data_IF_315812331241
#
_entry.id   IF_315812331241
#
_cell.length_a   1.000
_cell.length_b   1.000
_cell.length_c   1.000
_cell.angle_alpha   90.00
_cell.angle_beta   90.00
_cell.angle_gamma   90.00
#
_symmetry.space_group_name_H-M   'P 1'
#
loop_
_entity.id
_entity.type
_entity.pdbx_description
1 polymer ?
#
# COMPACT_ATOMS: atom_id res chain seq x y z
N UNK A 1 -7.75 3.26 13.01
CA UNK A 1 -8.47 1.91 13.26
C UNK A 1 -9.66 1.64 13.80
N UNK A 2 -10.67 0.46 13.27
CA UNK A 2 -11.59 0.44 14.36
C UNK A 2 -11.85 -1.03 14.53
N UNK A 3 -12.00 -1.60 15.60
CA UNK A 3 -11.96 -2.93 16.24
C UNK A 3 -13.38 -3.77 15.26
N UNK A 4 -13.15 -4.88 14.58
CA UNK A 4 -14.19 -5.28 13.78
C UNK A 4 -14.67 -6.34 14.11
N UNK A 5 -14.51 -7.16 14.89
CA UNK A 5 -14.25 -8.67 15.44
C UNK A 5 -13.42 -8.96 17.08
N UNK A 6 -13.47 -9.93 16.63
CA UNK A 6 -12.56 -10.33 18.11
C UNK A 6 -11.12 -10.53 17.57
N UNK A 7 -10.67 -10.24 16.54
CA UNK A 7 -9.77 -10.90 15.88
C UNK A 7 -9.10 -10.10 14.54
N UNK A 8 -10.49 -8.59 14.24
CA UNK A 8 -10.37 -8.10 12.81
C UNK A 8 -10.03 -7.05 13.15
N UNK A 9 -8.79 -5.90 12.92
CA UNK A 9 -8.91 -4.30 13.15
C UNK A 9 -9.13 -3.72 11.58
N UNK A 10 -10.04 -2.74 11.36
CA UNK A 10 -10.02 -1.94 10.21
C UNK A 10 -9.45 -1.08 9.78
N UNK A 11 -8.64 -0.59 9.07
CA UNK A 11 -7.66 0.77 8.82
C UNK A 11 -8.79 1.58 8.76
N UNK A 12 -8.39 2.79 8.77
CA UNK A 12 -8.99 4.13 9.36
C UNK A 12 -8.93 4.69 7.92
N UNK A 13 -10.49 5.37 7.79
CA UNK A 13 -10.40 5.93 5.74
C UNK A 13 -9.47 7.30 6.18
N UNK A 14 -9.48 8.35 7.68
CA UNK A 14 -8.52 9.59 7.80
C UNK A 14 -6.97 9.11 7.39
N UNK A 15 -6.71 7.46 7.53
CA UNK A 15 -5.10 7.26 7.18
C UNK A 15 -4.37 6.97 5.72
N UNK A 16 -5.70 7.34 5.15
CA UNK A 16 -5.32 7.05 3.35
C UNK A 16 -4.94 8.41 2.83
N UNK A 17 -3.89 8.56 2.06
CA UNK A 17 -3.38 9.03 1.90
C UNK A 17 -4.11 10.09 0.82
N UNK A 18 -4.57 11.47 0.59
CA UNK A 18 -5.18 12.11 -0.13
C UNK A 18 -6.72 12.16 0.08
N UNK A 19 -6.64 11.27 1.42
CA UNK A 19 -8.45 10.94 1.56
C UNK A 19 -8.84 12.23 2.60
N UNK A 20 -9.59 13.35 2.85
CA UNK A 20 -9.48 14.75 3.67
C UNK A 20 -10.32 14.33 5.13
N UNK A 21 -10.26 14.54 6.09
CA UNK A 21 -11.01 14.91 7.25
C UNK A 21 -12.87 14.87 6.80
N UNK A 22 -13.09 16.47 6.47
CA UNK A 22 -14.52 16.34 5.78
C UNK A 22 -15.36 15.56 5.14
N UNK A 23 -14.30 14.50 3.69
CA UNK A 23 -14.95 13.60 3.12
C UNK A 23 -15.28 12.35 3.98
N UNK A 24 -14.18 11.75 4.91
CA UNK A 24 -14.18 11.00 5.85
C UNK A 24 -15.37 11.22 6.61
N UNK A 25 -15.22 12.28 6.90
CA UNK A 25 -17.08 12.41 8.39
C UNK A 25 -18.17 12.59 7.19
N UNK A 26 -18.13 13.30 6.05
CA UNK A 26 -19.71 13.05 5.19
C UNK A 26 -19.43 11.04 4.83
N UNK A 27 -18.90 10.48 4.22
CA UNK A 27 -18.80 8.79 4.41
C UNK A 27 -19.37 8.29 5.98
N UNK A 28 -19.17 8.66 6.45
CA UNK A 28 -19.64 8.14 8.14
C UNK A 28 -20.62 8.18 8.85
N UNK A 29 -20.78 9.74 8.46
CA UNK A 29 -22.00 10.34 9.25
C UNK A 29 -23.50 10.63 8.44
N UNK A 30 -23.18 9.81 6.64
CA UNK A 30 -24.34 9.64 6.13
C UNK A 30 -24.71 8.18 5.92
N UNK A 31 -23.34 7.00 6.51
CA UNK A 31 -23.67 5.63 6.54
C UNK A 31 -24.43 5.56 7.64
N UNK A 32 -24.07 6.53 8.96
CA UNK A 32 -24.52 6.09 10.28
C UNK A 32 -26.47 6.15 9.80
N UNK A 33 -26.49 7.36 9.52
CA UNK A 33 -28.20 7.91 9.26
C UNK A 33 -28.40 7.30 8.47
N UNK A 34 -28.12 6.52 7.40
CA UNK A 34 -29.12 6.13 5.94
C UNK A 34 -28.54 4.61 5.90
N UNK A 35 -27.65 3.99 6.69
CA UNK A 35 -27.64 2.13 6.50
C UNK A 35 -26.43 2.42 5.96
N UNK A 36 -25.91 1.16 5.26
CA UNK A 36 -25.04 0.75 4.31
C UNK A 36 -24.98 1.14 3.02
N UNK A 37 -24.01 1.16 2.47
CA UNK A 37 -24.31 1.69 0.97
C UNK A 37 -24.07 0.49 0.19
N UNK A 38 -25.34 0.70 -0.49
CA UNK A 38 -25.73 -1.33 -1.72
C UNK A 38 -24.91 -0.70 -2.81
N UNK A 39 -24.12 0.14 -3.29
CA UNK A 39 -23.83 -0.14 -4.60
C UNK A 39 -23.12 1.15 -4.37
N UNK A 40 -22.13 1.24 -5.86
CA UNK A 40 -20.99 2.14 -6.18
C UNK A 40 -21.95 3.41 -6.35
N UNK A 41 -23.13 3.43 -7.03
CA UNK A 41 -23.89 4.44 -7.68
C UNK A 41 -24.77 5.03 -6.13
N UNK A 42 -25.13 3.75 -5.31
CA UNK A 42 -25.58 4.61 -3.97
C UNK A 42 -24.48 5.54 -3.28
N UNK A 43 -23.46 4.71 -3.40
CA UNK A 43 -22.23 5.96 -2.90
C UNK A 43 -22.04 7.31 -3.26
N UNK A 44 -22.19 7.12 -4.28
CA UNK A 44 -22.15 8.40 -5.35
C UNK A 44 -22.73 9.35 -5.11
N UNK A 45 -24.48 8.87 -4.86
CA UNK A 45 -25.34 9.81 -4.68
C UNK A 45 -25.38 10.37 -3.68
N UNK A 46 -25.25 9.34 -2.28
CA UNK A 46 -25.63 9.59 -1.05
C UNK A 46 -24.28 10.33 -0.20
N UNK A 47 -23.39 10.25 -0.56
CA UNK A 47 -21.78 11.02 -0.28
C UNK A 47 -22.00 12.89 -0.68
N UNK A 48 -22.41 13.65 -0.22
CA UNK A 48 -22.36 14.92 -0.39
C UNK A 48 -21.47 15.50 0.11
N UNK A 49 -20.16 15.66 -0.46
CA UNK A 49 -18.95 16.51 -0.12
C UNK A 49 -18.24 16.93 -1.25
N UNK A 50 -17.68 18.74 -1.09
CA UNK A 50 -17.10 19.14 -1.99
C UNK A 50 -15.35 18.41 -2.65
N UNK A 51 -15.11 17.36 -1.36
CA UNK A 51 -13.87 16.93 -1.14
C UNK A 51 -14.02 15.58 -1.86
N UNK A 52 -14.79 14.99 -2.22
CA UNK A 52 -15.61 13.69 -2.97
C UNK A 52 -14.74 14.20 -4.77
N UNK A 53 -13.28 14.28 -4.74
CA UNK A 53 -13.03 14.76 -5.85
C UNK A 53 -12.09 13.46 -6.61
N UNK A 54 -11.79 13.71 -8.12
CA UNK A 54 -10.82 12.96 -8.50
C UNK A 54 -9.62 12.38 -7.95
N UNK A 55 -9.26 12.76 -7.07
CA UNK A 55 -7.99 12.58 -6.24
C UNK A 55 -8.46 11.94 -5.22
N UNK A 56 -9.64 11.71 -4.30
CA UNK A 56 -10.33 11.06 -3.45
C UNK A 56 -10.67 10.36 -3.42
N UNK A 57 -11.41 10.07 -4.97
CA UNK A 57 -12.15 9.07 -5.34
C UNK A 57 -11.25 7.74 -5.58
N UNK A 58 -10.74 8.13 -6.55
CA UNK A 58 -9.10 7.59 -6.93
C UNK A 58 -8.67 7.11 -5.65
N UNK A 59 -8.24 7.50 -4.86
CA UNK A 59 -7.41 7.01 -3.64
C UNK A 59 -8.10 5.95 -2.90
N UNK A 60 -9.46 6.32 -2.71
CA UNK A 60 -10.17 5.14 -1.53
C UNK A 60 -10.73 3.86 -2.42
N UNK A 61 -10.66 3.99 -4.07
CA UNK A 61 -10.75 3.04 -4.79
C UNK A 61 -9.65 2.22 -4.77
N UNK A 62 -8.08 3.02 -4.88
CA UNK A 62 -6.75 1.95 -4.94
C UNK A 62 -6.73 1.43 -3.80
N UNK A 63 -6.85 2.26 -2.50
CA UNK A 63 -6.50 1.46 -0.99
C UNK A 63 -7.66 0.53 -0.54
N UNK A 64 -8.46 0.03 -1.42
CA UNK A 64 -9.46 -1.29 -1.11
C UNK A 64 -10.57 -0.91 -0.45
N UNK A 65 -11.03 0.54 -0.02
CA UNK A 65 -12.12 1.09 0.51
C UNK A 65 -13.55 0.72 -0.36
N UNK A 66 -13.39 0.93 -1.00
CA UNK A 66 -14.32 0.34 -2.10
C UNK A 66 -14.93 -1.21 -3.13
N UNK A 67 -13.83 -2.09 -2.70
CA UNK A 67 -13.59 -3.71 -3.21
C UNK A 67 -14.74 -4.27 -3.07
N UNK A 68 -15.63 -3.68 -2.07
CA UNK A 68 -17.03 -4.48 -1.75
C UNK A 68 -18.12 -4.11 -3.26
N UNK A 69 -17.65 -2.68 -4.08
CA UNK A 69 -18.43 -2.53 -5.01
C UNK A 69 -17.88 -2.98 -6.35
N UNK A 70 -16.84 -3.39 -6.81
CA UNK A 70 -16.49 -3.56 -7.62
C UNK A 70 -15.40 -3.89 -7.75
N UNK A 71 -14.20 -3.81 -8.96
CA UNK A 71 -12.74 -4.24 -9.26
C UNK A 71 -12.50 -3.10 -9.50
N UNK A 72 -10.90 -2.95 -8.66
CA UNK A 72 -10.28 -1.15 -8.77
C UNK A 72 -10.34 -1.09 -10.11
N UNK A 73 -9.72 -1.73 -11.29
CA UNK A 73 -9.27 -1.62 -12.23
C UNK A 73 -11.03 -0.51 -12.84
N UNK A 74 -12.02 -1.82 -12.53
CA UNK A 74 -13.39 -1.05 -12.76
C UNK A 74 -13.62 -0.13 -12.59
N UNK A 75 -13.45 0.38 -11.58
CA UNK A 75 -13.63 1.52 -10.48
C UNK A 75 -13.21 2.62 -10.95
N UNK A 76 -11.62 2.62 -11.02
CA UNK A 76 -10.71 3.39 -11.67
C UNK A 76 -11.30 4.25 -13.10
N UNK A 77 -11.42 3.22 -14.07
CA UNK A 77 -12.22 3.31 -15.21
C UNK A 77 -13.35 4.19 -15.73
N UNK A 78 -14.38 4.02 -14.34
CA UNK A 78 -15.31 4.58 -14.54
C UNK A 78 -15.46 5.73 -13.91
N UNK A 79 -14.23 6.34 -12.96
CA UNK A 79 -14.79 7.81 -12.18
C UNK A 79 -14.57 8.65 -12.91
N UNK A 80 -14.56 9.14 -14.09
CA UNK A 80 -14.83 10.01 -14.78
C UNK A 80 -16.43 10.35 -14.90
N UNK A 81 -17.21 9.42 -14.81
CA UNK A 81 -18.81 8.85 -15.25
C UNK A 81 -19.24 8.83 -13.84
N UNK A 82 -18.63 8.58 -12.88
CA UNK A 82 -19.16 8.49 -11.45
C UNK A 82 -19.14 9.87 -10.81
N UNK A 83 -18.59 10.84 -11.04
CA UNK A 83 -17.69 12.36 -10.79
C UNK A 83 -18.95 13.33 -11.31
N UNK A 84 -19.37 13.16 -12.49
CA UNK A 84 -20.35 14.00 -13.16
C UNK A 84 -21.55 13.60 -12.58
N UNK A 85 -22.01 12.18 -12.28
CA UNK A 85 -23.10 11.80 -12.18
C UNK A 85 -23.05 12.72 -10.56
N UNK A 86 -22.61 12.27 -9.43
CA UNK A 86 -22.01 13.23 -8.29
C UNK A 86 -22.21 14.66 -8.26
N UNK A 87 -21.76 15.37 -9.41
CA UNK A 87 -22.01 16.81 -9.56
C UNK A 87 -23.14 17.19 -10.03
N UNK A 88 -23.72 16.02 -11.00
CA UNK A 88 -25.44 17.00 -11.83
C UNK A 88 -26.49 16.00 -10.04
N UNK A 89 -26.21 14.85 -9.79
CA UNK A 89 -27.26 14.97 -8.60
C UNK A 89 -27.21 16.17 -7.30
N UNK A 90 -26.02 16.46 -7.72
CA UNK A 90 -25.83 17.73 -6.30
C UNK A 90 -26.42 18.79 -6.71
N UNK A 91 -26.28 18.63 -7.93
CA UNK A 91 -26.73 20.39 -8.57
C UNK A 91 -28.54 20.09 -8.38
N UNK A 92 -29.20 19.07 -9.49
CA UNK A 92 -30.18 19.29 -9.18
C UNK A 92 -31.00 19.17 -7.66
N UNK A 93 -30.45 18.61 -6.69
CA UNK A 93 -30.82 18.87 -5.37
C UNK A 93 -30.97 20.45 -4.63
N UNK A 94 -29.66 21.05 -4.88
CA UNK A 94 -29.47 22.67 -4.81
C UNK A 94 -30.42 23.27 -5.83
N UNK A 95 -30.93 22.91 -6.88
CA UNK A 95 -31.23 23.76 -7.72
C UNK A 95 -32.93 23.71 -7.19
N UNK A 96 -33.48 22.78 -6.16
CA UNK A 96 -34.49 22.18 -5.79
C UNK A 96 -35.67 21.63 -6.82
N UNK A 97 -34.74 21.08 -8.33
CA UNK A 97 -35.15 20.80 -9.16
C UNK A 97 -35.02 19.32 -9.18
N UNK A 98 -36.40 18.67 -7.86
CA UNK A 98 -36.25 17.50 -8.25
C UNK A 98 -36.54 17.51 -9.89
N UNK A 99 -35.18 16.15 -10.75
CA UNK A 99 -35.97 15.33 -11.75
C UNK A 99 -37.04 14.93 -12.28
N UNK A 100 -37.66 16.18 -12.94
CA UNK A 100 -39.37 15.72 -13.75
C UNK A 100 -39.32 14.33 -14.19
N UNK A 101 -38.36 13.73 -13.99
CA UNK A 101 -38.32 12.06 -13.93
C UNK A 101 -38.55 10.81 -12.94
N UNK A 102 -38.59 11.88 -11.78
CA UNK A 102 -38.39 11.18 -10.57
C UNK A 102 -40.53 10.91 -9.67
N UNK A 103 -40.96 11.03 -10.66
CA UNK A 103 -42.38 10.27 -10.64
C UNK A 103 -43.14 9.43 -11.53
N UNK A 104 -43.23 8.19 -11.19
CA UNK A 104 -43.52 6.99 -11.72
C UNK A 104 -42.40 6.42 -12.38
N UNK A 105 -41.57 5.71 -11.95
CA UNK A 105 -41.23 4.24 -11.66
C UNK A 105 -40.32 3.85 -10.92
N UNK A 106 -40.69 2.44 -10.45
CA UNK A 106 -39.49 1.80 -10.12
C UNK A 106 -38.12 1.44 -11.06
N UNK A 107 -37.95 2.24 -11.24
CA UNK A 107 -36.29 2.63 -12.73
C UNK A 107 -35.98 2.36 -11.09
N UNK A 108 -34.41 1.06 -11.23
CA UNK A 108 -33.61 0.50 -10.94
C UNK A 108 -32.86 1.77 -11.56
N UNK A 109 -31.79 2.68 -10.77
CA UNK A 109 -30.44 3.61 -11.24
C UNK A 109 -30.16 3.01 -12.48
N UNK A 110 -30.54 3.84 -13.83
CA UNK A 110 -29.56 3.83 -15.14
C UNK A 110 -28.51 2.30 -14.70
N UNK A 111 -28.57 1.33 -14.74
CA UNK A 111 -27.23 0.30 -14.17
C UNK A 111 -26.31 1.43 -14.57
N UNK A 112 -25.61 1.63 -13.23
CA UNK A 112 -23.99 2.33 -13.62
C UNK A 112 -23.13 1.06 -13.67
N UNK A 113 -22.76 0.76 -15.26
CA UNK A 113 -21.94 -0.15 -15.48
C UNK A 113 -20.94 0.25 -15.37
N UNK A 114 -19.82 -0.19 -14.74
CA UNK A 114 -18.63 -0.46 -14.75
C UNK A 114 -17.97 -0.55 -16.22
N UNK A 115 -17.29 -0.13 -16.19
CA UNK A 115 -16.56 -0.43 -17.77
C UNK A 115 -16.08 -1.91 -17.58
N UNK A 116 -16.00 -2.87 -18.80
CA UNK A 116 -15.19 -4.33 -18.49
C UNK A 116 -13.62 -4.03 -19.16
N UNK A 117 -12.82 -3.90 -18.14
CA UNK A 117 -11.16 -3.91 -18.13
C UNK A 117 -11.01 -4.78 -17.34
N UNK A 118 -9.89 -5.19 -17.73
CA UNK A 118 -8.49 -6.32 -17.23
C UNK A 118 -8.84 -6.16 -15.75
N UNK A 119 -8.77 -7.11 -14.84
CA UNK A 119 -8.30 -6.04 -13.42
C UNK A 119 -7.46 -6.35 -12.91
N UNK A 120 -7.18 -5.09 -11.75
CA UNK A 120 -5.94 -4.92 -11.37
C UNK A 120 -4.48 -6.16 -11.21
N UNK A 121 -3.52 -5.83 -11.54
CA UNK A 121 -2.35 -6.66 -11.08
C UNK A 121 -2.61 -7.02 -9.68
N UNK A 122 -2.08 -7.78 -9.24
CA UNK A 122 -1.58 -7.51 -7.72
C UNK A 122 -0.46 -7.16 -7.07
N UNK A 123 0.59 -6.83 -8.24
CA UNK A 123 1.62 -5.74 -8.16
C UNK A 123 1.40 -4.32 -7.97
N UNK A 124 -0.11 -4.15 -9.09
CA UNK A 124 -0.26 -2.57 -8.90
C UNK A 124 -1.26 -2.19 -7.39
N UNK A 125 -1.70 -3.17 -7.10
CA UNK A 125 -2.16 -3.42 -5.98
C UNK A 125 -1.50 -2.93 -4.66
N UNK A 126 -0.39 -4.04 -4.66
CA UNK A 126 0.52 -3.88 -3.42
C UNK A 126 1.26 -2.50 -3.18
N UNK A 127 1.74 -1.95 -4.71
CA UNK A 127 2.63 -0.55 -4.97
C UNK A 127 1.29 0.11 -4.30
N UNK A 128 0.04 0.52 -4.95
CA UNK A 128 -0.92 1.25 -4.33
C UNK A 128 -1.18 0.96 -2.67
N UNK A 129 -1.38 0.32 -2.42
CA UNK A 129 -0.96 -0.31 -0.48
C UNK A 129 -0.14 0.56 0.14
N UNK A 130 1.04 0.55 -0.54
CA UNK A 130 2.33 0.91 -0.15
C UNK A 130 2.32 2.88 -0.21
N UNK A 131 1.72 2.88 -1.43
CA UNK A 131 1.58 4.42 -1.56
C UNK A 131 0.67 5.13 -0.70
N UNK A 132 -0.22 4.74 -0.46
CA UNK A 132 -1.30 5.46 -0.30
C UNK A 132 -1.88 5.19 1.72
N UNK A 133 -1.07 3.47 1.80
CA UNK A 133 -1.71 3.20 3.26
C UNK A 133 -0.10 2.98 4.04
N UNK A 134 1.26 3.30 3.46
CA UNK A 134 2.22 3.41 3.82
C UNK A 134 3.08 1.84 4.16
N UNK A 135 2.00 0.76 3.97
CA UNK A 135 2.05 -1.01 4.54
C UNK A 135 1.19 -1.47 3.59
N UNK A 136 1.94 -2.70 3.58
CA UNK A 136 1.28 -4.24 2.48
C UNK A 136 0.36 -4.68 3.56
N UNK A 137 -1.19 -4.25 2.94
CA UNK A 137 -2.33 -5.19 3.89
C UNK A 137 -2.60 -6.44 3.10
N UNK A 138 -2.67 -6.05 2.31
CA UNK A 138 -3.43 -7.57 1.40
C UNK A 138 -2.01 -8.92 1.55
N UNK A 139 -0.85 -8.25 1.06
CA UNK A 139 0.02 -9.55 0.85
C UNK A 139 1.75 -9.04 1.16
N UNK A 140 2.33 -9.49 1.73
CA UNK A 140 3.79 -9.10 2.14
C UNK A 140 4.58 -9.53 0.48
N UNK A 141 5.37 -8.81 -0.13
CA UNK A 141 6.02 -8.54 -1.29
C UNK A 141 6.78 -9.92 -1.53
N UNK A 142 7.51 -10.54 -0.48
CA UNK A 142 7.94 -11.26 0.07
C UNK A 142 7.45 -12.81 -0.21
N UNK A 143 6.43 -12.60 0.09
CA UNK A 143 5.21 -13.95 0.45
C UNK A 143 5.32 -14.79 -1.39
N UNK A 144 5.46 -14.14 -2.13
CA UNK A 144 6.25 -14.41 -3.98
C UNK A 144 7.21 -15.63 -3.68
N UNK A 145 8.57 -15.02 -2.92
CA UNK A 145 9.27 -15.50 -3.00
C UNK A 145 9.97 -16.15 -2.05
N UNK A 146 8.88 -16.57 -1.25
CA UNK A 146 9.13 -17.29 0.16
C UNK A 146 9.77 -19.00 0.07
N UNK A 147 9.26 -19.25 -0.95
CA UNK A 147 9.64 -20.57 -1.42
C UNK A 147 11.81 -21.11 -1.59
N UNK A 148 12.10 -19.80 -2.17
CA UNK A 148 13.08 -19.48 -3.13
C UNK A 148 14.34 -19.17 -1.38
N UNK A 149 13.50 -18.22 -0.52
CA UNK A 149 14.07 -17.37 0.24
C UNK A 149 14.61 -18.40 1.66
N UNK A 150 13.33 -19.17 1.72
CA UNK A 150 13.48 -20.80 2.89
C UNK A 150 14.23 -21.22 2.13
N UNK A 151 14.64 -21.33 0.76
CA UNK A 151 16.00 -22.63 0.97
C UNK A 151 17.44 -21.85 0.70
N UNK A 152 17.50 -20.46 0.49
CA UNK A 152 18.88 -19.67 0.34
C UNK A 152 19.11 -18.62 1.22
N UNK A 153 18.57 -18.72 2.55
CA UNK A 153 18.53 -17.54 3.11
C UNK A 153 18.04 -17.97 5.00
N UNK A 154 19.33 -17.22 5.40
CA UNK A 154 19.07 -17.49 6.98
C UNK A 154 17.50 -16.27 7.51
N UNK A 155 16.25 -16.98 7.92
CA UNK A 155 15.84 -15.98 9.00
C UNK A 155 16.62 -15.28 9.82
N UNK A 156 15.61 -13.88 10.37
CA UNK A 156 16.15 -13.16 11.13
C UNK A 156 15.72 -13.93 12.49
N UNK A 157 14.80 -14.82 12.83
CA UNK A 157 14.80 -15.30 14.20
C UNK A 157 15.60 -16.47 14.42
N UNK A 158 16.82 -17.06 13.05
CA UNK A 158 17.58 -18.27 13.46
C UNK A 158 19.11 -17.56 13.86
N UNK A 159 19.02 -16.11 13.53
CA UNK A 159 20.25 -15.65 13.95
C UNK A 159 20.60 -15.06 15.77
N UNK A 160 21.61 -15.58 15.93
CA UNK A 160 21.59 -15.26 17.57
C UNK A 160 23.43 -14.30 17.43
N UNK A 161 23.75 -13.53 18.21
CA UNK A 161 24.94 -13.16 18.52
C UNK A 161 25.83 -13.88 18.71
N UNK A 162 26.13 -15.46 19.04
CA UNK A 162 27.02 -16.45 19.15
C UNK A 162 27.61 -16.44 17.79
N UNK A 163 26.76 -15.74 16.97
CA UNK A 163 27.55 -16.77 15.58
C UNK A 163 27.86 -15.44 14.41
N UNK A 164 28.40 -14.43 15.72
CA UNK A 164 29.13 -13.33 15.11
C UNK A 164 30.76 -13.90 14.13
N UNK A 165 30.80 -13.02 13.46
CA UNK A 165 32.18 -13.52 12.46
C UNK A 165 31.60 -14.90 10.99
N UNK A 166 30.20 -15.07 11.14
CA UNK A 166 30.18 -16.17 10.35
C UNK A 166 29.19 -15.44 9.14
N UNK A 167 29.50 -15.88 8.30
CA UNK A 167 29.09 -15.69 6.65
C UNK A 167 27.81 -16.27 6.91
N UNK A 168 27.02 -15.61 6.76
CA UNK A 168 25.64 -15.47 6.49
C UNK A 168 24.96 -15.41 4.86
N UNK A 169 23.65 -15.87 4.46
CA UNK A 169 22.80 -14.98 3.44
C UNK A 169 21.71 -14.52 3.81
N UNK A 170 21.36 -13.22 3.63
CA UNK A 170 19.81 -13.38 4.35
C UNK A 170 18.97 -12.69 2.71
N UNK A 171 18.02 -12.37 3.03
CA UNK A 171 17.02 -11.85 1.56
C UNK A 171 15.84 -11.80 2.43
N UNK A 172 15.54 -10.37 1.75
CA UNK A 172 14.31 -9.71 2.07
C UNK A 172 13.95 -8.32 1.22
N UNK A 173 13.18 -7.56 1.69
CA UNK A 173 12.91 -5.93 0.88
C UNK A 173 13.81 -5.07 1.44
N UNK A 174 14.15 -4.10 0.59
CA UNK A 174 14.94 -2.98 1.11
C UNK A 174 13.62 -1.85 1.65
N UNK A 175 13.81 -1.78 2.90
CA UNK A 175 12.70 -0.60 3.76
C UNK A 175 13.45 0.93 3.77
N UNK A 176 14.65 0.78 3.88
CA UNK A 176 15.41 2.24 4.40
C UNK A 176 16.56 2.19 3.85
N UNK A 177 17.07 3.06 3.19
CA UNK A 177 18.18 3.65 2.91
C UNK A 177 18.98 4.45 3.52
N UNK A 178 20.15 4.53 4.46
CA UNK A 178 20.84 6.01 4.69
C UNK A 178 22.19 5.95 4.67
N UNK A 179 22.29 6.49 3.95
CA UNK A 179 23.52 7.22 2.91
C UNK A 179 24.65 7.83 4.04
N UNK A 180 25.67 7.72 4.48
CA UNK A 180 26.52 8.25 5.23
C UNK A 180 27.45 8.57 4.64
N UNK A 181 28.92 9.11 4.91
CA UNK A 181 30.02 8.99 4.56
C UNK A 181 30.97 8.24 5.63
N UNK A 182 32.29 7.76 5.28
CA UNK A 182 33.23 7.37 5.96
C UNK A 182 34.14 8.22 6.81
N UNK A 183 34.50 8.13 7.92
CA UNK A 183 35.64 9.25 8.32
C UNK A 183 36.66 9.56 7.38
N UNK A 184 36.61 8.92 6.16
CA UNK A 184 37.77 9.40 4.72
C UNK A 184 37.00 10.15 3.75
N UNK A 185 35.50 10.29 4.38
CA UNK A 185 34.91 11.21 2.94
C UNK A 185 34.22 10.33 2.19
N UNK A 186 34.62 8.83 2.06
CA UNK A 186 33.93 7.74 1.21
C UNK A 186 32.00 7.39 1.26
N UNK A 187 31.62 7.44 0.62
CA UNK A 187 30.00 6.76 0.49
C UNK A 187 30.41 5.42 1.13
N UNK A 188 28.97 5.13 2.10
CA UNK A 188 28.67 4.30 2.26
C UNK A 188 27.09 3.90 2.90
N UNK A 189 26.97 2.79 3.07
CA UNK A 189 25.10 2.80 3.11
C UNK A 189 24.93 1.42 4.96
N UNK A 190 24.03 2.34 5.12
CA UNK A 190 23.03 1.24 6.40
C UNK A 190 21.98 1.28 5.55
N UNK A 191 21.57 0.19 5.47
CA UNK A 191 20.70 -0.37 4.75
C UNK A 191 19.59 -1.47 5.40
N UNK A 192 18.69 -0.91 6.07
CA UNK A 192 17.53 -2.44 6.88
C UNK A 192 16.83 -2.66 5.50
N UNK A 193 16.66 -3.89 6.12
CA UNK A 193 16.24 -5.06 5.05
C UNK A 193 15.04 -6.46 5.72
N UNK A 194 14.13 -6.13 5.57
CA UNK A 194 13.15 -6.89 6.16
C UNK A 194 12.69 -7.87 5.17
N UNK A 195 12.81 -9.17 6.04
CA UNK A 195 12.24 -10.48 6.02
C UNK A 195 11.03 -10.77 6.75
N UNK A 196 9.95 -11.88 6.63
CA UNK A 196 8.67 -12.35 6.73
C UNK A 196 8.79 -12.62 8.47
N UNK A 197 10.20 -12.56 8.88
CA UNK A 197 10.51 -12.96 10.46
C UNK A 197 11.37 -11.69 11.20
N UNK A 198 11.71 -10.53 11.11
CA UNK A 198 11.77 -9.74 11.73
C UNK A 198 13.13 -8.82 10.53
N UNK A 199 13.84 -7.51 11.00
CA UNK A 199 14.47 -6.80 10.28
C UNK A 199 16.25 -6.76 10.41
N UNK A 200 16.90 -6.86 9.70
CA UNK A 200 18.25 -6.79 9.30
C UNK A 200 19.21 -5.52 9.21
N UNK A 201 19.90 -4.87 10.04
CA UNK A 201 20.91 -3.50 9.53
C UNK A 201 21.81 -4.29 9.06
N UNK A 202 22.09 -3.60 7.50
CA UNK A 202 23.11 -4.17 7.00
C UNK A 202 24.46 -3.24 6.48
N UNK A 203 24.83 -2.98 6.57
CA UNK A 203 26.52 -1.81 6.35
C UNK A 203 27.08 -2.85 4.99
N UNK A 204 26.97 -1.80 4.07
CA UNK A 204 27.25 -1.70 2.55
C UNK A 204 28.88 -0.23 2.28
N UNK A 205 30.16 -0.95 2.77
CA UNK A 205 31.15 -0.20 2.19
C UNK A 205 31.31 0.14 1.13
N UNK A 206 32.40 0.89 0.71
CA UNK A 206 32.24 1.76 -0.32
C UNK A 206 32.50 1.16 -1.69
N UNK A 207 33.61 0.37 -1.00
CA UNK A 207 34.43 -0.92 -2.57
C UNK A 207 32.74 -1.73 -2.90
N UNK A 208 31.70 -2.21 -1.64
CA UNK A 208 30.78 -2.60 -2.09
C UNK A 208 30.01 -1.88 -2.68
N UNK A 209 29.93 -0.74 -2.56
CA UNK A 209 28.61 0.04 -2.78
C UNK A 209 29.13 0.13 -4.59
N UNK A 210 30.28 0.39 -4.67
CA UNK A 210 30.79 0.75 -5.75
C UNK A 210 30.29 0.27 -6.67
N UNK A 211 30.27 -1.44 -6.41
CA UNK A 211 29.88 -2.22 -7.45
C UNK A 211 28.56 -2.99 -7.37
N UNK A 212 27.73 -2.15 -6.56
CA UNK A 212 26.26 -3.34 -6.34
C UNK A 212 25.62 -1.91 -6.47
N UNK A 213 26.00 -0.34 -6.72
CA UNK A 213 25.15 1.08 -6.52
C UNK A 213 23.54 0.76 -7.02
N UNK A 214 23.33 0.07 -8.39
CA UNK A 214 22.17 -0.42 -8.68
C UNK A 214 21.02 -1.08 -7.92
N UNK A 215 21.52 -2.26 -7.24
CA UNK A 215 20.69 -3.15 -6.19
C UNK A 215 19.99 -2.32 -4.80
N UNK A 216 20.32 -0.92 -4.67
CA UNK A 216 20.44 -0.48 -3.49
C UNK A 216 19.48 0.59 -3.50
N UNK A 217 17.93 0.09 -3.72
CA UNK A 217 16.84 1.33 -4.26
C UNK A 217 15.96 0.45 -2.76
N UNK A 218 14.78 1.13 -2.18
CA UNK A 218 13.90 1.05 -1.83
C UNK A 218 12.86 0.24 -2.26
N UNK A 219 11.75 -0.77 -1.58
CA UNK A 219 11.51 -1.86 -2.06
C UNK A 219 11.81 -3.07 -2.87
N UNK A 220 13.09 -2.80 -3.44
CA UNK A 220 13.30 -3.77 -3.54
C UNK A 220 13.93 -5.12 -3.09
N UNK A 221 13.68 -6.15 -3.81
CA UNK A 221 13.81 -7.73 -2.67
C UNK A 221 15.17 -7.78 -3.61
N UNK A 222 16.24 -8.53 -2.42
CA UNK A 222 17.48 -8.71 -2.93
C UNK A 222 17.82 -10.05 -1.76
N UNK A 223 18.49 -10.60 -2.55
CA UNK A 223 19.99 -11.66 -1.06
C UNK A 223 21.08 -11.14 -1.37
N UNK A 224 21.60 -11.16 0.45
CA UNK A 224 22.38 -10.32 0.57
C UNK A 224 23.94 -11.13 1.20
N UNK A 225 24.79 -11.95 0.94
CA UNK A 225 25.69 -12.44 1.50
C UNK A 225 26.57 -11.50 2.12
N UNK A 226 27.16 -11.86 3.36
CA UNK A 226 27.67 -10.94 4.37
C UNK A 226 28.24 -11.93 5.67
N UNK A 227 28.99 -10.65 6.23
CA UNK A 227 29.19 -11.47 7.87
C UNK A 227 28.49 -10.93 9.05
N UNK A 228 28.21 -11.84 9.82
CA UNK A 228 27.86 -10.97 10.87
C UNK A 228 28.54 -10.67 12.07
N UNK A 229 27.99 -9.35 12.39
CA UNK A 229 29.28 -8.37 13.14
C UNK A 229 27.96 -8.11 14.65
N UNK A 230 28.81 -7.97 15.97
CA UNK A 230 28.18 -7.47 16.89
C UNK A 230 28.63 -6.26 17.75
N UNK A 231 29.58 -5.60 16.62
CA UNK A 231 30.25 -4.43 17.20
C UNK A 231 28.71 -3.54 17.34
N UNK A 232 28.62 -2.69 18.50
CA UNK A 232 27.98 -1.86 19.23
C UNK A 232 26.38 -2.34 19.43
N UNK A 233 26.25 -3.98 20.38
CA UNK A 233 25.73 -3.94 20.91
C UNK A 233 24.43 -4.47 19.82
N UNK A 234 23.89 -4.05 18.79
CA UNK A 234 22.88 -4.41 17.13
C UNK A 234 24.02 -5.28 16.67
N UNK A 235 23.60 -6.22 16.43
CA UNK A 235 23.75 -7.31 15.58
C UNK A 235 23.62 -7.02 13.85
N UNK A 236 24.63 -6.54 13.22
CA UNK A 236 24.54 -6.00 11.97
C UNK A 236 25.09 -7.13 10.83
N UNK A 237 24.85 -6.52 9.66
CA UNK A 237 25.34 -7.86 8.16
C UNK A 237 26.43 -6.51 7.92
N UNK A 238 27.71 -7.15 7.97
CA UNK A 238 28.33 -6.36 6.58
C UNK A 238 28.22 -7.38 5.25
N UNK A 239 27.91 -6.27 4.04
CA UNK A 239 27.30 -6.89 3.05
C UNK A 239 29.27 -7.28 2.26
N UNK A 240 29.27 -8.05 1.76
CA UNK A 240 30.10 -9.00 1.14
C UNK A 240 29.40 -8.60 -0.75
N UNK A 241 27.96 -9.05 -0.80
CA UNK A 241 28.00 -8.75 -2.29
C UNK A 241 26.10 -9.26 -2.31
N UNK A 242 25.72 -8.36 -3.02
CA UNK A 242 24.03 -8.30 -3.21
C UNK A 242 23.18 -9.08 -4.93
N UNK A 243 22.41 -9.80 -4.73
CA UNK A 243 21.72 -10.12 -5.76
C UNK A 243 19.90 -9.54 -5.60
N UNK A 244 19.77 -8.84 -6.58
CA UNK A 244 18.13 -8.37 -7.14
C UNK A 244 17.20 -9.67 -7.25
N UNK A 245 16.52 -10.05 -7.01
CA UNK A 245 15.04 -10.52 -7.15
C UNK A 245 14.45 -10.58 -7.72
N UNK A 246 14.62 -11.09 -9.23
CA UNK A 246 13.73 -11.15 -10.25
C UNK A 246 12.33 -12.48 -9.90
#
# INVERSE_FOLDING_TARGET
FTKAGNMTIRFGLNAVKNVGHNIVSAIVNERKTNGPYQSIADFIERVESKDLNKKSLESLVKCGALDGFGERNQLLAGMEQMLSLARETQRARQSGQVSLFGAETNVAIPSFALPSVAPANKNEMLAWEKELLGLYISEHPLERYRKKLEKLTTSYRQISRNQSGRRIKIGGIINRIKKINTRNGQPMLFVEIEDLTGRFETIVFPKVLEQTAPAWQEDKIVLVSGRLSDRDENLKILCESVKVLE
#
